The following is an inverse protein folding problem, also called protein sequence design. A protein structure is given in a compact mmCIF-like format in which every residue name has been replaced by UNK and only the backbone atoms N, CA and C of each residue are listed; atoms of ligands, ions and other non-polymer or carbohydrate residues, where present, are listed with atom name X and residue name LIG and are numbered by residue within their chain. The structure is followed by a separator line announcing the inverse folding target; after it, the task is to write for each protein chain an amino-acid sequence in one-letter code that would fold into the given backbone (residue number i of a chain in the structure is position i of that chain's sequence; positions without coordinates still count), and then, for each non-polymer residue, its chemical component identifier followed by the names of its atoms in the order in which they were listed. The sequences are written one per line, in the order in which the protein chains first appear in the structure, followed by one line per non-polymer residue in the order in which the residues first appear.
data_IF_775668010177
#
_entry.id   IF_775668010177
#
_cell.length_a   1.000
_cell.length_b   1.000
_cell.length_c   1.000
_cell.angle_alpha   90.00
_cell.angle_beta   90.00
_cell.angle_gamma   90.00
#
_symmetry.space_group_name_H-M   'P 1'
#
loop_
_entity.id
_entity.type
_entity.pdbx_description
1 polymer ?
#
# COMPACT_ATOMS: atom_id res chain seq x y z
N UNK A 1 53.36 39.10 -21.33
CA UNK A 1 51.79 39.45 -21.76
C UNK A 1 51.45 37.88 -21.80
N UNK A 2 51.00 37.43 -20.90
CA UNK A 2 49.74 35.61 -20.50
C UNK A 2 50.72 34.67 -20.56
N UNK A 3 50.43 33.99 -19.06
CA UNK A 3 50.44 32.79 -18.88
C UNK A 3 48.65 32.59 -19.13
N UNK A 4 48.39 31.41 -19.69
CA UNK A 4 47.07 31.11 -19.58
C UNK A 4 47.05 29.59 -18.69
N UNK A 5 46.03 29.83 -17.97
CA UNK A 5 45.44 28.46 -17.22
C UNK A 5 43.94 27.87 -18.05
N UNK A 6 45.07 26.56 -18.24
CA UNK A 6 43.69 26.36 -18.53
C UNK A 6 42.92 25.47 -17.43
N UNK A 7 41.70 25.50 -17.63
CA UNK A 7 40.42 25.12 -16.56
C UNK A 7 40.18 24.36 -17.33
N UNK A 8 40.37 22.71 -16.27
CA UNK A 8 39.59 21.76 -16.79
C UNK A 8 38.07 21.72 -16.00
N UNK A 9 37.51 21.46 -17.08
CA UNK A 9 35.58 21.44 -16.65
C UNK A 9 35.94 19.54 -16.16
N UNK A 10 35.58 19.11 -15.43
CA UNK A 10 34.88 18.26 -14.47
C UNK A 10 33.33 18.49 -14.65
N UNK A 11 33.20 17.34 -15.99
CA UNK A 11 31.56 16.76 -16.14
C UNK A 11 31.49 15.55 -15.07
N UNK A 12 30.83 16.45 -14.15
CA UNK A 12 30.08 15.50 -12.93
C UNK A 12 28.50 14.99 -13.75
N UNK A 13 28.76 14.00 -14.21
CA UNK A 13 27.70 13.29 -14.75
C UNK A 13 26.64 12.26 -13.42
N UNK A 14 25.66 13.85 -13.22
CA UNK A 14 24.82 12.76 -12.29
C UNK A 14 24.16 11.65 -12.77
N UNK A 15 24.74 10.59 -12.61
CA UNK A 15 23.60 8.82 -12.35
C UNK A 15 22.84 9.68 -12.17
N UNK A 16 21.09 10.02 -12.79
CA UNK A 16 19.66 9.86 -12.17
C UNK A 16 19.68 8.32 -11.88
N UNK A 17 19.79 7.91 -11.21
CA UNK A 17 18.88 6.24 -10.71
C UNK A 17 17.61 6.29 -11.42
N UNK A 18 17.11 5.76 -12.58
CA UNK A 18 15.49 5.92 -13.48
C UNK A 18 14.69 5.26 -11.75
N UNK A 19 13.95 5.89 -11.74
CA UNK A 19 12.61 6.09 -10.81
C UNK A 19 12.63 4.19 -10.53
N UNK A 20 12.44 3.51 -9.72
CA UNK A 20 12.00 2.25 -10.01
C UNK A 20 10.92 1.77 -11.08
N UNK A 21 10.83 1.20 -12.17
CA UNK A 21 9.61 0.98 -13.25
C UNK A 21 8.29 0.46 -12.23
N UNK A 22 7.38 0.51 -11.92
CA UNK A 22 6.00 -0.08 -11.34
C UNK A 22 5.63 -0.69 -12.93
N UNK A 23 5.79 -2.12 -12.65
CA UNK A 23 5.30 -3.02 -13.25
C UNK A 23 4.01 -3.39 -12.46
N UNK A 24 2.98 -3.08 -14.04
CA UNK A 24 1.73 -3.75 -13.78
C UNK A 24 1.37 -5.09 -13.84
N UNK A 25 0.88 -5.82 -13.19
CA UNK A 25 0.84 -6.80 -12.87
C UNK A 25 -1.33 -7.54 -14.05
N UNK A 26 -1.90 -6.33 -13.54
CA UNK A 26 -2.92 -6.75 -13.87
C UNK A 26 -3.99 -5.62 -13.75
N UNK A 27 -4.35 -5.09 -14.55
CA UNK A 27 -5.14 -4.12 -15.02
C UNK A 27 -6.07 -4.08 -16.03
N UNK A 28 -7.72 -3.92 -15.77
CA UNK A 28 -8.77 -3.81 -16.32
C UNK A 28 -9.29 -2.69 -16.09
N UNK A 29 -9.91 -1.58 -17.24
CA UNK A 29 -10.94 -0.89 -16.86
C UNK A 29 -11.83 -1.32 -17.96
N UNK A 30 -12.54 -2.20 -17.75
CA UNK A 30 -14.17 -2.85 -18.30
C UNK A 30 -14.22 -2.76 -19.34
N UNK A 31 -13.59 -1.71 -20.53
CA UNK A 31 -14.21 -1.14 -21.16
C UNK A 31 -13.90 -2.20 -22.70
N UNK A 32 -13.16 -3.67 -22.48
CA UNK A 32 -12.76 -4.17 -23.73
C UNK A 32 -13.98 -5.36 -23.92
N UNK A 33 -14.67 -5.63 -23.25
CA UNK A 33 -15.31 -5.87 -22.72
C UNK A 33 -17.16 -5.99 -23.70
N UNK A 34 -17.74 -6.61 -24.39
CA UNK A 34 -19.07 -6.20 -24.38
C UNK A 34 -20.48 -7.00 -24.35
N UNK A 35 -20.09 -8.07 -23.53
CA UNK A 35 -21.13 -8.91 -22.75
C UNK A 35 -20.96 -9.79 -21.51
N UNK A 36 -21.71 -9.91 -20.60
CA UNK A 36 -21.43 -10.64 -19.46
C UNK A 36 -20.95 -11.55 -19.78
N UNK A 37 -20.64 -12.48 -20.48
CA UNK A 37 -20.31 -13.90 -20.56
C UNK A 37 -18.73 -13.81 -20.92
N UNK A 38 -18.27 -12.80 -21.86
CA UNK A 38 -16.72 -11.67 -22.20
C UNK A 38 -16.20 -11.55 -21.02
N UNK A 39 -16.71 -10.29 -19.93
CA UNK A 39 -16.82 -10.36 -18.68
C UNK A 39 -16.48 -11.54 -17.93
N UNK A 40 -16.84 -12.74 -17.36
CA UNK A 40 -17.02 -13.75 -16.91
C UNK A 40 -16.10 -14.65 -17.22
N UNK A 41 -15.53 -14.96 -18.73
CA UNK A 41 -14.70 -15.46 -19.04
C UNK A 41 -13.27 -15.12 -18.95
N UNK A 42 -13.10 -13.69 -18.26
CA UNK A 42 -12.18 -13.08 -17.99
C UNK A 42 -12.35 -12.82 -16.58
N UNK A 43 -13.09 -12.77 -16.06
CA UNK A 43 -13.09 -12.73 -14.22
C UNK A 43 -14.42 -13.78 -13.88
N UNK A 44 -13.70 -15.17 -14.24
CA UNK A 44 -14.55 -16.56 -13.75
C UNK A 44 -15.31 -15.93 -12.02
N UNK A 45 -16.70 -16.42 -12.15
CA UNK A 45 -17.31 -17.06 -10.37
C UNK A 45 -16.39 -17.67 -10.10
N UNK A 46 -16.95 -17.31 -8.78
CA UNK A 46 -15.98 -18.10 -7.28
C UNK A 46 -16.99 -18.47 -7.45
N UNK A 47 -16.24 -19.63 -6.96
CA UNK A 47 -16.84 -21.61 -7.06
C UNK A 47 -17.56 -21.76 -5.56
N UNK A 48 -17.43 -20.70 -4.54
CA UNK A 48 -17.84 -20.34 -3.53
C UNK A 48 -18.97 -19.67 -3.19
N UNK A 49 -19.55 -19.17 -4.44
CA UNK A 49 -20.72 -17.85 -4.72
C UNK A 49 -21.64 -18.14 -5.53
N UNK A 50 -22.55 -18.01 -5.46
CA UNK A 50 -23.62 -18.57 -6.52
C UNK A 50 -23.58 -17.54 -7.98
N UNK A 51 -23.43 -16.15 -8.17
CA UNK A 51 -23.54 -15.38 -8.81
C UNK A 51 -22.25 -14.67 -9.27
N UNK A 52 -22.57 -14.10 -10.57
CA UNK A 52 -21.35 -13.06 -11.01
C UNK A 52 -21.99 -11.53 -10.52
N UNK A 53 -20.80 -10.99 -10.51
CA UNK A 53 -20.60 -9.24 -10.46
C UNK A 53 -21.69 -8.83 -11.82
N UNK A 54 -22.38 -8.16 -12.03
CA UNK A 54 -23.09 -7.94 -13.15
C UNK A 54 -22.34 -6.67 -14.67
N UNK A 55 -21.85 -7.36 -15.00
CA UNK A 55 -21.32 -6.67 -16.48
C UNK A 55 -22.45 -5.41 -17.30
N UNK A 56 -21.91 -4.63 -17.90
CA UNK A 56 -22.70 -3.38 -18.70
C UNK A 56 -23.48 -2.51 -17.53
N UNK A 57 -22.56 -1.95 -16.66
CA UNK A 57 -23.68 -0.79 -16.73
C UNK A 57 -22.47 0.40 -17.43
N UNK A 58 -23.65 1.06 -18.56
CA UNK A 58 -23.06 2.20 -19.28
C UNK A 58 -23.40 3.64 -18.34
N UNK A 59 -23.11 4.83 -18.89
CA UNK A 59 -23.68 6.23 -18.11
C UNK A 59 -25.43 6.21 -18.43
N UNK A 60 -25.73 5.15 -19.54
CA UNK A 60 -26.80 4.94 -19.38
C UNK A 60 -28.38 4.36 -18.58
N UNK A 61 -27.15 3.03 -18.21
CA UNK A 61 -27.73 2.47 -17.07
C UNK A 61 -27.97 2.93 -14.99
N UNK A 62 -27.16 3.65 -15.50
CA UNK A 62 -26.54 4.22 -13.87
C UNK A 62 -27.38 5.42 -13.35
N UNK A 63 -26.89 6.37 -14.54
CA UNK A 63 -27.32 7.77 -14.37
C UNK A 63 -26.32 9.15 -14.10
N UNK A 64 -24.55 8.21 -14.33
CA UNK A 64 -23.43 8.60 -14.27
C UNK A 64 -22.26 8.31 -15.29
N UNK A 65 -21.24 9.04 -15.48
CA UNK A 65 -20.28 8.18 -16.22
C UNK A 65 -19.67 7.17 -15.77
N UNK A 66 -18.81 6.03 -15.92
CA UNK A 66 -17.73 5.29 -15.54
C UNK A 66 -16.78 6.25 -15.63
N UNK A 67 -15.13 6.47 -14.93
CA UNK A 67 -14.24 6.40 -14.78
C UNK A 67 -13.55 6.49 -16.41
N UNK A 68 -13.26 5.12 -16.74
CA UNK A 68 -12.55 5.05 -17.90
C UNK A 68 -14.00 4.49 -18.69
N UNK A 69 -14.50 5.36 -19.60
CA UNK A 69 -15.91 5.18 -20.29
C UNK A 69 -15.52 3.82 -21.87
N UNK A 70 -16.23 2.81 -21.73
CA UNK A 70 -17.69 3.30 -21.82
C UNK A 70 -18.17 2.33 -20.49
N UNK A 71 -17.34 1.28 -19.53
CA UNK A 71 -18.30 0.63 -19.07
C UNK A 71 -17.23 0.74 -17.54
N UNK A 72 -18.27 -0.15 -16.93
CA UNK A 72 -17.86 0.08 -15.10
C UNK A 72 -18.64 -1.61 -14.91
N UNK A 73 -18.30 -2.09 -13.70
CA UNK A 73 -18.98 -3.38 -12.90
C UNK A 73 -19.91 -3.03 -11.75
N UNK A 74 -20.78 -3.43 -11.71
CA UNK A 74 -21.87 -3.17 -10.98
C UNK A 74 -21.82 -4.49 -9.52
N UNK A 75 -21.75 -4.02 -8.88
CA UNK A 75 -21.30 -4.98 -7.22
C UNK A 75 -23.16 -5.26 -7.15
N UNK A 76 -23.56 -6.45 -7.31
CA UNK A 76 -25.06 -6.71 -6.62
C UNK A 76 -25.52 -6.62 -5.17
N UNK A 77 -26.68 -6.51 -4.81
CA UNK A 77 -27.25 -6.72 -3.58
C UNK A 77 -27.25 -8.21 -3.13
N UNK A 78 -26.44 -9.06 -4.29
CA UNK A 78 -26.83 -10.23 -3.95
C UNK A 78 -25.45 -10.88 -3.33
N UNK A 79 -25.00 -11.99 -2.71
CA UNK A 79 -24.08 -12.70 -2.77
C UNK A 79 -23.56 -13.12 -4.34
N UNK A 80 -22.37 -12.31 -4.34
CA UNK A 80 -21.57 -12.45 -5.72
C UNK A 80 -20.21 -11.86 -6.00
N UNK A 81 -19.37 -12.96 -6.26
CA UNK A 81 -18.21 -12.67 -6.67
C UNK A 81 -17.74 -12.85 -8.05
N UNK A 82 -16.78 -12.00 -8.37
CA UNK A 82 -15.74 -12.66 -9.63
C UNK A 82 -14.22 -13.08 -9.43
N UNK A 83 -13.52 -13.50 -9.50
CA UNK A 83 -11.89 -13.43 -9.01
C UNK A 83 -11.26 -14.26 -10.02
N UNK A 84 -9.81 -14.05 -9.43
CA UNK A 84 -8.72 -14.74 -10.85
C UNK A 84 -7.31 -14.88 -9.90
N UNK A 85 -6.57 -15.48 -9.99
CA UNK A 85 -5.01 -15.36 -9.68
C UNK A 85 -4.33 -14.43 -10.63
N UNK A 86 -3.33 -13.67 -9.82
CA UNK A 86 -2.75 -12.87 -10.04
C UNK A 86 -1.18 -13.46 -10.10
N UNK A 87 -0.02 -14.06 -11.12
CA UNK A 87 0.97 -14.10 -11.05
C UNK A 87 2.11 -13.09 -10.91
N UNK A 88 3.05 -13.68 -9.87
CA UNK A 88 3.99 -12.75 -10.17
C UNK A 88 3.95 -11.48 -9.33
N UNK A 89 3.40 -11.50 -8.21
CA UNK A 89 3.11 -10.23 -7.20
C UNK A 89 4.39 -10.52 -6.05
N UNK A 90 4.82 -11.35 -6.12
CA UNK A 90 6.13 -11.52 -5.34
C UNK A 90 6.07 -11.38 -3.63
N UNK A 91 6.69 -11.58 -2.63
CA UNK A 91 6.83 -11.00 -1.05
C UNK A 91 6.86 -9.87 -0.94
N UNK A 92 6.08 -8.84 -0.47
CA UNK A 92 6.51 -7.45 0.04
C UNK A 92 7.54 -7.30 0.49
N UNK A 93 8.30 -6.32 0.54
CA UNK A 93 9.92 -5.59 0.77
C UNK A 93 9.69 -4.57 0.56
N UNK A 94 10.75 -3.54 0.85
CA UNK A 94 11.03 -2.52 0.16
C UNK A 94 11.52 -1.67 -0.77
N UNK A 95 11.61 -3.00 -1.58
CA UNK A 95 12.15 -2.81 -3.10
C UNK A 95 11.44 -3.57 -3.87
N UNK A 96 9.97 -4.80 -3.45
CA UNK A 96 8.85 -4.63 -3.77
C UNK A 96 7.49 -4.79 -3.27
N UNK A 97 6.97 -3.69 -3.84
CA UNK A 97 5.57 -2.73 -3.15
C UNK A 97 4.54 -3.27 -3.97
N UNK A 98 3.75 -4.14 -3.20
CA UNK A 98 2.84 -4.25 -4.43
C UNK A 98 1.43 -3.34 -4.52
N UNK A 99 1.23 -2.41 -5.03
CA UNK A 99 -0.05 -1.44 -4.83
C UNK A 99 -0.98 -2.32 -5.71
N UNK A 100 -2.59 -2.15 -4.77
CA UNK A 100 -3.35 -2.89 -5.06
C UNK A 100 -4.66 -1.39 -4.98
N UNK A 101 -5.42 -1.52 -6.03
CA UNK A 101 -6.57 -0.24 -6.51
C UNK A 101 -7.40 -0.74 -7.31
N UNK A 102 -8.95 -0.21 -7.23
CA UNK A 102 -9.96 0.55 -8.02
C UNK A 102 -10.52 1.63 -7.74
N UNK A 103 -10.83 1.94 -8.87
CA UNK A 103 -12.08 3.27 -8.55
C UNK A 103 -13.49 2.06 -8.06
N UNK A 104 -14.16 3.19 -6.80
CA UNK A 104 -15.13 2.52 -6.39
C UNK A 104 -16.15 3.95 -6.00
N UNK A 105 -17.32 4.21 -7.00
CA UNK A 105 -18.43 4.83 -6.66
C UNK A 105 -19.46 4.74 -5.91
N UNK A 106 -19.28 5.80 -4.97
CA UNK A 106 -19.92 5.93 -3.86
C UNK A 106 -21.45 6.36 -3.88
N UNK A 107 -22.53 5.59 -3.88
CA UNK A 107 -23.81 5.87 -4.67
C UNK A 107 -24.63 7.02 -3.47
N UNK A 108 -24.62 6.91 -2.39
CA UNK A 108 -25.10 7.26 -1.43
C UNK A 108 -24.29 7.27 0.09
N UNK A 109 -23.14 8.70 -0.14
CA UNK A 109 -22.67 9.05 1.35
C UNK A 109 -23.43 9.44 2.36
N UNK A 110 -24.40 9.82 2.65
CA UNK A 110 -24.85 10.53 3.56
C UNK A 110 -25.64 9.17 4.10
N UNK A 111 -25.50 7.95 3.86
CA UNK A 111 -25.94 6.77 4.43
C UNK A 111 -25.50 5.86 5.06
N UNK A 112 -25.96 5.02 6.34
CA UNK A 112 -24.56 4.10 6.96
C UNK A 112 -23.91 3.16 5.80
N UNK A 113 -22.55 3.10 6.58
CA UNK A 113 -22.00 2.29 5.39
C UNK A 113 -22.49 0.67 5.13
N UNK A 114 -22.67 0.25 4.31
CA UNK A 114 -23.03 -0.66 3.93
C UNK A 114 -21.89 -2.07 3.22
N UNK A 115 -22.31 -3.16 2.58
CA UNK A 115 -21.23 -4.39 2.61
C UNK A 115 -20.63 -4.72 1.04
N UNK A 116 -19.92 -3.14 0.45
CA UNK A 116 -19.61 -3.75 -0.43
C UNK A 116 -17.86 -3.00 -0.94
N UNK A 117 -17.18 -4.22 -1.03
CA UNK A 117 -15.91 -3.85 -0.92
C UNK A 117 -15.43 -5.39 -1.95
N UNK A 118 -13.78 -5.04 -2.22
CA UNK A 118 -13.09 -5.61 -2.93
C UNK A 118 -12.04 -5.79 -2.29
N UNK A 119 -11.51 -7.35 -2.42
CA UNK A 119 -9.89 -8.07 -2.10
C UNK A 119 -9.18 -8.69 -2.67
N UNK A 120 -7.85 -8.59 -2.25
CA UNK A 120 -6.55 -9.21 -2.18
C UNK A 120 -6.58 -10.02 -1.40
N UNK A 121 -6.00 -11.52 -1.95
CA UNK A 121 -5.67 -12.59 -0.56
C UNK A 121 -4.81 -13.57 -1.24
N UNK A 122 -4.21 -14.43 -0.26
CA UNK A 122 -3.73 -15.46 -0.85
C UNK A 122 -4.67 -16.87 -0.99
N UNK A 123 -4.58 -17.06 -2.13
CA UNK A 123 -5.42 -18.42 -2.57
C UNK A 123 -6.98 -18.45 -2.76
N UNK A 124 -7.79 -19.33 -2.60
CA UNK A 124 -9.15 -19.55 -2.25
C UNK A 124 -9.15 -18.74 -1.31
N UNK A 125 -8.66 -19.75 -0.13
CA UNK A 125 -9.61 -19.93 0.91
C UNK A 125 -8.24 -19.12 2.25
N UNK A 126 -8.15 -17.64 2.50
CA UNK A 126 -7.16 -17.47 3.57
C UNK A 126 -8.28 -17.77 4.92
N UNK A 127 -7.23 -18.00 6.02
CA UNK A 127 -7.48 -18.29 7.08
C UNK A 127 -6.62 -17.67 8.31
N UNK A 128 -5.29 -17.57 7.58
CA UNK A 128 -4.60 -16.56 8.38
C UNK A 128 -4.46 -14.93 8.84
N UNK A 129 -3.98 -14.38 9.58
CA UNK A 129 -3.38 -13.52 9.60
C UNK A 129 -2.66 -12.64 8.43
N UNK A 130 -2.53 -11.62 8.14
CA UNK A 130 -2.08 -11.44 6.32
C UNK A 130 -2.43 -11.55 5.43
N UNK A 131 -3.49 -12.51 5.34
CA UNK A 131 -3.64 -13.81 4.13
C UNK A 131 -4.75 -12.54 3.36
N UNK A 132 -5.37 -11.79 3.50
CA UNK A 132 -6.28 -10.89 2.70
C UNK A 132 -6.60 -9.39 2.82
N UNK A 133 -6.43 -8.58 2.26
CA UNK A 133 -6.78 -6.89 2.65
C UNK A 133 -7.80 -6.57 1.83
N UNK A 134 -8.75 -6.15 2.42
CA UNK A 134 -10.30 -5.81 1.50
C UNK A 134 -10.23 -3.81 1.94
N UNK A 135 -10.84 -3.36 0.85
CA UNK A 135 -11.21 -2.04 0.84
C UNK A 135 -12.46 -1.95 0.44
N UNK A 136 -13.05 -0.95 0.50
CA UNK A 136 -14.58 -0.55 0.45
C UNK A 136 -15.47 0.08 1.72
N UNK A 137 -16.55 -0.61 1.55
CA UNK A 137 -17.81 -0.10 2.67
C UNK A 137 -17.69 -1.70 3.15
N UNK A 138 -18.27 -1.73 4.80
CA UNK A 138 -19.10 -2.41 5.63
C UNK A 138 -19.94 -2.27 6.69
N UNK A 139 -20.67 -3.07 6.89
CA UNK A 139 -21.84 -2.38 7.91
C UNK A 139 -21.36 -2.79 9.22
N UNK A 140 -20.31 -3.53 9.50
CA UNK A 140 -19.59 -3.97 11.07
C UNK A 140 -20.07 -2.70 11.95
N UNK A 141 -19.47 -1.64 11.47
CA UNK A 141 -19.48 -0.87 12.45
C UNK A 141 -20.27 0.15 11.57
N UNK A 142 -21.65 1.00 12.61
CA UNK A 142 -22.72 1.62 11.76
C UNK A 142 -22.28 3.38 12.79
N UNK A 143 -21.69 3.63 13.82
CA UNK A 143 -21.43 4.68 15.14
C UNK A 143 -20.84 5.45 13.80
N UNK A 144 -21.59 6.76 13.94
CA UNK A 144 -20.69 8.48 13.44
C UNK A 144 -19.01 8.00 14.14
N UNK A 145 -19.23 7.76 15.21
CA UNK A 145 -17.66 7.73 15.50
C UNK A 145 -17.35 6.20 15.51
N UNK A 146 -17.78 5.34 14.70
CA UNK A 146 -17.10 3.84 14.44
C UNK A 146 -17.82 3.41 13.04
N UNK A 147 -16.83 3.44 12.10
CA UNK A 147 -17.18 3.48 10.62
C UNK A 147 -17.76 3.91 10.14
N UNK A 148 -18.56 4.34 10.63
CA UNK A 148 -19.99 5.76 10.06
C UNK A 148 -19.58 6.34 8.47
N UNK A 149 -19.26 7.38 8.10
CA UNK A 149 -19.00 8.08 7.41
C UNK A 149 -17.65 7.86 6.55
N UNK A 150 -17.03 6.51 6.26
CA UNK A 150 -15.67 6.65 6.42
C UNK A 150 -15.40 5.51 5.30
N UNK A 151 -14.98 5.67 4.28
CA UNK A 151 -13.77 4.47 3.48
C UNK A 151 -13.24 3.23 4.68
N UNK A 152 -13.67 2.35 4.40
CA UNK A 152 -13.03 1.27 5.31
C UNK A 152 -11.95 0.24 5.05
N UNK A 153 -11.48 -0.51 5.18
CA UNK A 153 -10.30 -1.60 4.95
C UNK A 153 -10.51 -2.88 6.20
N UNK A 154 -10.03 -3.80 5.49
CA UNK A 154 -9.50 -4.82 6.12
C UNK A 154 -8.70 -5.82 6.16
N UNK A 155 -7.97 -6.11 7.52
CA UNK A 155 -6.81 -7.14 6.86
C UNK A 155 -6.96 -8.58 7.94
N UNK A 156 -7.00 -9.48 7.56
CA UNK A 156 -7.21 -10.48 7.80
C UNK A 156 -6.77 -10.56 9.32
N UNK A 157 -7.08 -11.37 10.59
CA UNK A 157 -6.60 -11.64 11.64
C UNK A 157 -5.20 -10.15 12.13
N UNK A 158 -5.88 -9.23 11.67
CA UNK A 158 -5.54 -8.01 12.37
C UNK A 158 -6.44 -7.55 13.04
N UNK A 159 -6.10 -6.83 14.72
CA UNK A 159 -6.92 -6.74 15.39
C UNK A 159 -6.63 -4.95 16.14
N UNK A 160 -7.07 -4.03 15.22
CA UNK A 160 -6.14 -2.68 15.42
C UNK A 160 -6.13 -2.48 16.82
N UNK A 161 -6.65 -2.84 17.96
CA UNK A 161 -6.59 -2.84 19.47
C UNK A 161 -5.25 -3.57 19.93
N UNK A 162 -4.24 -3.98 19.20
CA UNK A 162 -3.66 -4.93 19.56
C UNK A 162 -2.39 -4.43 20.27
N UNK A 163 -1.65 -3.90 21.45
CA UNK A 163 -1.00 -3.40 22.00
C UNK A 163 0.81 -4.46 21.86
N UNK A 164 0.63 -5.52 21.61
CA UNK A 164 1.55 -6.35 21.02
C UNK A 164 2.01 -6.50 19.60
N UNK A 165 1.02 -6.30 18.91
CA UNK A 165 1.47 -5.97 17.18
C UNK A 165 1.46 -4.16 16.82
N UNK A 166 1.12 -3.55 17.93
CA UNK A 166 1.48 -2.07 17.57
C UNK A 166 1.86 -1.33 18.65
N UNK A 167 2.88 -1.68 18.86
CA UNK A 167 4.09 -1.18 19.87
C UNK A 167 4.46 0.08 20.01
N UNK A 168 3.80 1.00 19.22
CA UNK A 168 3.81 2.48 19.53
C UNK A 168 2.67 3.63 20.21
N UNK A 169 1.67 2.50 20.04
CA UNK A 169 0.53 2.64 20.93
C UNK A 169 -0.07 4.22 19.27
N UNK A 170 0.67 4.52 18.22
CA UNK A 170 0.25 4.74 17.61
C UNK A 170 -0.93 3.55 16.61
N UNK A 171 -2.38 4.62 16.85
CA UNK A 171 -3.97 4.38 16.47
C UNK A 171 -3.84 4.83 14.96
N UNK A 172 -4.85 3.57 14.37
CA UNK A 172 -5.10 3.59 13.35
C UNK A 172 -6.85 4.16 12.68
N UNK A 173 -6.96 4.47 13.90
CA UNK A 173 -8.39 5.00 13.74
C UNK A 173 -8.92 6.40 14.79
N UNK A 174 -7.80 7.41 14.84
CA UNK A 174 -7.80 8.82 15.67
C UNK A 174 -8.92 9.20 16.75
N UNK A 175 -7.93 8.64 18.02
CA UNK A 175 -8.43 9.60 18.93
C UNK A 175 -8.37 8.64 20.19
N UNK A 176 -8.10 9.49 21.72
CA UNK A 176 -7.74 9.35 22.78
C UNK A 176 -9.23 8.65 23.58
N UNK A 177 -10.07 8.19 23.09
CA UNK A 177 -11.72 8.09 23.02
C UNK A 177 -12.12 6.74 22.53
N UNK A 178 -11.14 6.31 21.39
CA UNK A 178 -11.53 4.87 20.76
C UNK A 178 -11.08 3.43 21.59
N UNK A 179 -10.27 3.21 22.59
CA UNK A 179 -9.80 2.17 23.04
C UNK A 179 -10.26 1.26 23.40
N UNK A 180 -10.42 -0.22 22.61
CA UNK A 180 -10.53 -1.68 22.33
C UNK A 180 -12.02 -1.86 21.90
N UNK A 181 -11.92 -2.89 21.29
CA UNK A 181 -13.21 -3.79 20.83
C UNK A 181 -13.37 -3.77 19.73
N UNK A 182 -12.49 -4.12 18.11
CA UNK A 182 -12.80 -4.38 16.90
C UNK A 182 -11.77 -5.62 17.36
N UNK A 183 -13.01 -7.13 17.01
CA UNK A 183 -12.09 -8.18 16.96
C UNK A 183 -10.99 -8.84 15.71
N UNK A 184 -10.31 -9.14 15.75
CA UNK A 184 -9.36 -9.81 14.57
C UNK A 184 -10.29 -9.96 13.33
N UNK A 185 -9.47 -9.27 12.45
CA UNK A 185 -10.37 -9.20 10.96
C UNK A 185 -11.77 -8.18 10.92
N UNK A 186 -11.75 -7.81 11.36
CA UNK A 186 -13.25 -6.92 11.29
C UNK A 186 -12.20 -5.31 10.27
N UNK A 187 -13.37 -4.63 9.92
CA UNK A 187 -13.29 -3.76 9.25
C UNK A 187 -13.04 -2.58 10.35
N UNK A 188 -11.96 -1.70 9.55
CA UNK A 188 -11.60 -0.16 10.10
C UNK A 188 -11.63 0.65 9.45
N UNK A 189 -11.73 2.19 9.96
CA UNK A 189 -11.96 3.15 9.17
C UNK A 189 -10.79 3.52 8.48
N UNK A 190 -10.74 4.79 7.41
CA UNK A 190 -9.71 5.15 7.15
C UNK A 190 -10.08 6.28 7.21
N UNK A 191 -9.51 6.93 8.09
CA UNK A 191 -9.67 8.56 8.34
C UNK A 191 -8.16 9.53 9.37
N UNK A 192 -7.12 8.72 9.32
CA UNK A 192 -6.11 9.32 10.25
C UNK A 192 -5.13 10.08 9.64
N UNK A 193 -5.29 10.45 8.27
CA UNK A 193 -4.89 11.49 7.68
C UNK A 193 -4.94 12.70 6.91
N UNK A 194 -6.61 12.36 7.24
CA UNK A 194 -7.58 13.96 6.55
C UNK A 194 -7.93 13.58 5.71
N UNK A 195 -8.24 12.51 4.97
CA UNK A 195 -9.18 11.92 3.79
C UNK A 195 -10.84 12.45 3.56
N UNK A 196 -11.03 13.16 4.86
CA UNK A 196 -12.04 13.69 5.12
C UNK A 196 -13.58 12.58 5.18
N UNK A 197 -14.60 12.67 4.91
CA UNK A 197 -15.85 11.96 4.82
C UNK A 197 -16.31 11.12 3.96
N UNK A 198 -16.86 10.52 3.44
CA UNK A 198 -17.54 10.13 2.56
C UNK A 198 -18.16 10.95 1.47
N UNK A 199 -18.34 10.84 0.07
CA UNK A 199 -18.82 11.78 -0.71
C UNK A 199 -19.53 10.98 -1.85
N UNK A 200 -20.80 11.21 -2.59
CA UNK A 200 -21.20 10.60 -3.77
C UNK A 200 -20.62 11.21 -5.06
N UNK A 201 -19.83 9.53 -5.43
CA UNK A 201 -19.26 9.84 -6.82
C UNK A 201 -17.99 8.68 -6.81
N UNK A 202 -17.04 8.76 -7.64
CA UNK A 202 -15.56 7.58 -8.03
C UNK A 202 -15.07 8.62 -6.80
N UNK A 203 -14.23 7.23 -6.01
CA UNK A 203 -13.34 7.56 -5.27
C UNK A 203 -12.26 6.41 -5.83
N UNK A 204 -11.00 6.50 -5.60
CA UNK A 204 -9.95 5.74 -5.80
C UNK A 204 -9.47 5.16 -4.27
N UNK A 205 -9.70 3.91 -4.05
CA UNK A 205 -9.09 3.24 -3.01
C UNK A 205 -7.96 2.26 -3.53
N UNK A 206 -7.27 2.42 -2.78
CA UNK A 206 -5.82 2.25 -2.85
C UNK A 206 -5.35 1.45 -1.30
N UNK A 207 -4.33 0.52 -1.82
CA UNK A 207 -3.22 0.10 -0.52
C UNK A 207 -2.07 -0.31 -1.14
N UNK A 208 -0.95 0.32 -0.51
CA UNK A 208 0.38 -0.28 -1.00
C UNK A 208 0.73 -1.16 0.10
N UNK A 209 1.55 -2.50 0.37
CA UNK A 209 1.97 -3.64 0.51
C UNK A 209 3.37 -3.90 0.55
N UNK A 210 4.12 -3.98 2.19
CA UNK A 210 5.49 -3.65 1.53
C UNK A 210 6.02 -4.38 3.24
N UNK A 211 7.44 -4.74 3.46
CA UNK A 211 7.72 -4.89 4.96
C UNK A 211 8.72 -4.24 4.62
N UNK A 212 9.30 -3.50 5.44
CA UNK A 212 10.70 -2.90 5.97
C UNK A 212 11.88 -3.62 6.35
N UNK A 213 11.51 -4.56 7.31
CA UNK A 213 12.05 -5.88 8.21
C UNK A 213 12.21 -6.69 7.91
N UNK A 214 11.20 -7.66 6.62
CA UNK A 214 11.30 -8.69 5.94
C UNK A 214 10.30 -9.87 6.99
N UNK A 215 10.06 -9.19 8.44
CA UNK A 215 9.21 -10.10 8.84
C UNK A 215 7.34 -9.68 8.80
N UNK A 216 7.24 -8.37 9.37
CA UNK A 216 5.82 -8.08 9.37
C UNK A 216 5.11 -7.49 8.34
N UNK A 217 4.30 -7.37 7.59
CA UNK A 217 3.53 -6.62 6.19
C UNK A 217 2.84 -5.63 6.97
N UNK A 218 3.49 -4.32 6.09
CA UNK A 218 2.99 -3.08 6.33
C UNK A 218 2.17 -2.57 5.07
N UNK A 219 0.96 -2.18 6.18
CA UNK A 219 -0.23 -1.77 4.69
C UNK A 219 -0.06 0.18 4.79
N UNK A 220 -0.24 0.63 3.30
CA UNK A 220 -0.08 1.72 3.38
C UNK A 220 -1.73 2.37 2.83
N UNK A 221 -2.68 2.65 3.20
CA UNK A 221 -4.14 2.92 2.64
C UNK A 221 -4.32 4.07 2.12
N UNK A 222 -5.41 4.20 0.99
CA UNK A 222 -5.37 5.61 0.19
C UNK A 222 -6.53 6.07 -0.11
N UNK A 223 -7.06 7.07 0.10
CA UNK A 223 -8.16 7.36 -0.68
C UNK A 223 -8.23 8.84 -1.33
N UNK A 224 -8.31 8.42 -2.97
CA UNK A 224 -8.13 9.70 -3.57
C UNK A 224 -6.49 9.98 -3.61
N UNK A 225 -5.92 9.31 -3.87
CA UNK A 225 -4.26 9.34 -3.93
C UNK A 225 -3.96 10.06 -2.19
N UNK A 226 -4.60 10.27 -1.08
CA UNK A 226 -4.19 11.24 -0.38
C UNK A 226 -3.84 9.85 0.99
N UNK A 227 -3.19 9.65 1.40
CA UNK A 227 -3.02 8.69 2.26
C UNK A 227 -3.63 8.82 3.55
N UNK A 228 -4.20 7.77 3.81
CA UNK A 228 -5.75 7.35 4.80
C UNK A 228 -5.37 6.89 5.88
N UNK A 229 -4.28 5.54 6.24
CA UNK A 229 -4.41 4.81 6.84
C UNK A 229 -3.03 4.42 7.06
N UNK A 230 -2.08 3.92 8.14
CA UNK A 230 -1.04 3.57 8.18
C UNK A 230 -1.29 2.24 8.83
N UNK A 231 -0.83 1.05 8.60
CA UNK A 231 -1.04 -0.31 9.21
C UNK A 231 0.55 -1.14 9.55
N UNK A 232 1.27 -1.19 10.10
CA UNK A 232 2.87 -1.46 10.17
C UNK A 232 2.41 -3.25 11.08
N UNK A 233 3.90 -3.75 10.56
CA UNK A 233 3.90 -5.07 11.23
C UNK A 233 3.08 -6.29 11.44
N UNK A 234 2.29 -6.03 10.49
CA UNK A 234 1.08 -7.26 10.34
C UNK A 234 1.88 -8.95 10.29
N UNK A 235 1.68 -9.22 11.51
CA UNK A 235 1.80 -10.87 11.74
C UNK A 235 3.43 -11.05 11.74
N UNK A 236 3.91 -12.07 11.62
CA UNK A 236 4.95 -12.61 11.68
C UNK A 236 5.56 -13.69 10.48
N UNK A 237 5.08 -13.78 9.26
CA UNK A 237 5.34 -14.55 8.13
C UNK A 237 5.07 -13.14 6.89
N UNK A 238 5.70 -12.98 5.76
CA UNK A 238 5.52 -12.41 4.98
C UNK A 238 4.54 -13.23 3.74
N UNK A 239 3.36 -12.39 3.06
CA UNK A 239 2.75 -13.39 2.11
C UNK A 239 2.89 -13.32 0.87
N UNK A 240 2.87 -14.14 -0.08
CA UNK A 240 2.82 -13.86 -1.36
C UNK A 240 1.31 -13.75 -1.58
N UNK A 241 0.93 -12.67 -1.94
CA UNK A 241 -0.71 -12.49 -2.58
C UNK A 241 -0.88 -13.26 -3.94
N UNK A 242 -1.96 -13.30 -4.21
CA UNK A 242 -2.22 -13.84 -5.81
C UNK A 242 -3.35 -14.10 -6.40
N UNK A 243 -3.72 -13.34 -5.41
CA UNK A 243 -5.62 -14.10 -5.73
C UNK A 243 -6.98 -12.65 -5.73
N UNK A 244 -7.13 -12.30 -6.61
CA UNK A 244 -8.32 -10.95 -6.52
C UNK A 244 -9.57 -11.25 -6.79
N UNK A 245 -10.55 -10.67 -5.89
CA UNK A 245 -11.89 -10.93 -5.57
C UNK A 245 -12.19 -9.58 -6.12
N UNK A 246 -13.22 -9.28 -7.26
CA UNK A 246 -14.13 -8.52 -7.52
C UNK A 246 -15.41 -8.53 -6.33
N UNK A 247 -16.33 -7.69 -5.71
CA UNK A 247 -17.44 -8.04 -5.11
C UNK A 247 -17.30 -8.80 -3.80
N UNK A 248 -18.32 -8.37 -2.51
CA UNK A 248 -18.17 -8.49 -1.11
C UNK A 248 -18.82 -10.50 -0.82
N UNK A 249 -19.31 -11.01 -1.88
CA UNK A 249 -19.73 -12.44 -1.53
C UNK A 249 -20.51 -12.39 -0.27
N UNK A 250 -21.33 -11.15 0.04
CA UNK A 250 -22.55 -10.93 1.08
C UNK A 250 -23.38 -10.30 0.28
N UNK A 251 -24.74 -10.52 0.84
CA UNK A 251 -25.84 -9.72 0.80
C UNK A 251 -25.73 -7.81 1.44
N UNK A 252 -26.00 -7.25 0.41
CA UNK A 252 -25.64 -5.41 0.45
C UNK A 252 -26.91 -4.70 0.18
N UNK A 253 -27.03 -4.09 0.94
CA UNK A 253 -28.59 -2.62 1.12
C UNK A 253 -28.58 -1.62 0.12
N UNK A 254 -27.48 -1.55 -0.83
CA UNK A 254 -27.03 -0.71 -1.80
C UNK A 254 -25.94 -1.32 -2.71
N UNK A 255 -26.15 -0.60 -3.67
CA UNK A 255 -24.90 -1.24 -5.26
C UNK A 255 -23.96 -0.12 -5.14
N UNK A 256 -23.23 -0.91 -5.52
CA UNK A 256 -21.66 0.34 -5.93
C UNK A 256 -20.86 -0.62 -6.87
N UNK A 257 -19.99 0.68 -7.37
CA UNK A 257 -19.74 0.07 -8.91
C UNK A 257 -18.17 0.51 -8.56
N UNK A 258 -17.52 -0.53 -9.76
CA UNK A 258 -16.00 -0.08 -9.56
C UNK A 258 -15.66 0.15 -10.93
N UNK A 259 -14.52 0.41 -11.15
CA UNK A 259 -13.41 0.94 -12.65
C UNK A 259 -12.02 0.68 -11.92
N UNK A 260 -11.59 0.41 -13.50
CA UNK A 260 -9.70 0.77 -13.38
C UNK A 260 -9.31 -0.24 -12.00
N UNK A 261 -8.96 -0.91 -12.22
CA UNK A 261 -8.85 -2.47 -11.77
C UNK A 261 -7.47 -2.34 -11.81
N UNK A 262 -6.36 -2.46 -10.24
CA UNK A 262 -5.35 -2.30 -10.76
C UNK A 262 -4.54 -2.83 -10.11
N UNK A 263 -3.45 -4.05 -10.36
CA UNK A 263 -2.51 -4.47 -9.48
C UNK A 263 -1.14 -4.01 -10.05
N UNK A 264 -0.40 -3.63 -8.86
CA UNK A 264 1.33 -3.65 -9.96
C UNK A 264 1.78 -3.68 -8.64
N UNK A 265 3.52 -3.64 -9.36
CA UNK A 265 4.52 -3.96 -8.21
C UNK A 265 5.61 -3.15 -8.71
N UNK A 266 6.29 -2.27 -7.86
CA UNK A 266 7.32 -1.47 -7.84
C UNK A 266 7.95 -1.93 -7.23
N UNK A 267 9.63 -1.81 -7.91
CA UNK A 267 10.93 -1.80 -7.40
C UNK A 267 11.62 -0.55 -6.53
N UNK A 268 10.83 -0.69 -5.11
CA UNK A 268 11.02 0.25 -4.44
C UNK A 268 11.73 1.58 -4.58
N UNK A 269 10.26 1.95 -5.05
CA UNK A 269 9.29 3.30 -4.37
C UNK A 269 8.48 2.47 -3.39
N UNK A 270 9.80 2.88 -1.77
CA UNK A 270 8.68 3.29 -0.55
C UNK A 270 8.00 4.65 -1.09
N UNK A 271 6.62 3.84 -0.88
CA UNK A 271 5.33 5.36 -0.82
C UNK A 271 6.46 6.45 0.03
N UNK A 272 6.23 7.37 -0.25
CA UNK A 272 7.34 8.55 0.03
C UNK A 272 7.06 8.75 1.41
N UNK A 273 8.75 8.11 2.13
CA UNK A 273 7.91 8.31 3.71
C UNK A 273 8.08 9.75 3.82
N UNK A 274 7.20 9.90 4.20
CA UNK A 274 6.84 11.37 4.60
C UNK A 274 8.36 12.08 5.60
N UNK A 275 8.78 12.92 4.93
CA UNK A 275 10.08 13.00 5.62
C UNK A 275 10.11 14.42 5.90
N UNK A 276 9.90 15.46 6.55
CA UNK A 276 10.17 16.43 6.93
C UNK A 276 11.42 16.84 7.73
N UNK A 277 12.39 16.20 7.46
CA UNK A 277 14.10 16.12 7.30
C UNK A 277 14.80 17.07 6.13
N UNK A 278 14.22 17.92 5.55
CA UNK A 278 14.50 18.76 4.42
C UNK A 278 16.30 19.35 3.82
N UNK A 279 16.42 19.18 5.47
CA UNK A 279 17.87 19.74 5.62
C UNK A 279 19.14 18.65 5.46
N UNK A 280 18.71 17.52 5.68
CA UNK A 280 19.40 16.01 5.67
C UNK A 280 20.33 15.57 7.25
N UNK A 281 19.67 17.00 8.17
CA UNK A 281 20.69 16.72 9.48
C UNK A 281 19.82 15.67 10.65
N UNK A 282 18.95 14.97 10.49
CA UNK A 282 18.69 13.18 11.03
C UNK A 282 17.65 14.21 12.32
N UNK A 283 17.27 15.67 12.28
CA UNK A 283 16.38 16.08 13.46
C UNK A 283 15.35 16.41 12.67
N UNK A 284 14.26 16.68 12.68
CA UNK A 284 13.12 18.07 12.35
C UNK A 284 13.20 18.73 12.89
N UNK A 285 13.48 19.96 12.92
CA UNK A 285 13.30 21.13 13.75
C UNK A 285 12.84 22.49 12.82
N UNK A 286 13.42 23.54 13.67
CA UNK A 286 12.39 25.13 12.86
C UNK A 286 13.96 25.28 11.62
N UNK A 287 14.74 24.45 11.62
CA UNK A 287 15.58 24.57 10.21
C UNK A 287 14.73 24.26 9.12
N UNK A 288 14.22 22.91 9.43
CA UNK A 288 13.18 22.34 8.30
C UNK A 288 12.15 23.20 8.04
N UNK A 289 11.74 23.87 9.26
CA UNK A 289 10.38 24.73 8.87
C UNK A 289 10.57 25.73 7.99
N UNK A 290 11.93 26.22 8.28
CA UNK A 290 12.42 27.58 7.35
C UNK A 290 12.65 27.45 6.49
N UNK A 291 12.85 25.97 5.59
CA UNK A 291 13.56 25.38 4.43
C UNK A 291 11.44 25.18 3.42
N UNK A 292 10.69 24.31 4.16
CA UNK A 292 9.37 24.52 3.81
C UNK A 292 8.75 26.02 3.39
N UNK A 293 8.67 26.81 4.54
CA UNK A 293 8.32 28.34 4.60
C UNK A 293 8.67 28.68 3.05
N UNK A 294 10.35 28.52 2.73
CA UNK A 294 11.14 29.27 1.58
C UNK A 294 10.32 28.48 0.15
N UNK A 295 9.89 27.10 0.03
CA UNK A 295 9.26 26.62 -1.05
C UNK A 295 8.10 26.36 -1.26
N UNK A 296 7.15 26.75 0.21
CA UNK A 296 5.91 27.19 -0.17
C UNK A 296 4.93 27.69 -1.22
N UNK A 297 4.34 27.15 -2.00
CA UNK A 297 3.89 26.93 -3.45
C UNK A 297 4.57 27.13 -4.81
N UNK A 298 5.96 26.61 -4.64
CA UNK A 298 6.74 25.99 -5.72
C UNK A 298 6.51 24.82 -5.87
N UNK A 299 6.91 24.28 -7.46
CA UNK A 299 7.33 23.31 -7.47
C UNK A 299 8.40 22.56 -6.76
N UNK A 300 8.12 21.31 -5.62
CA UNK A 300 9.19 20.78 -4.91
C UNK A 300 9.83 19.53 -5.07
N UNK A 301 11.18 19.58 -4.11
CA UNK A 301 11.13 18.25 -3.91
C UNK A 301 11.77 18.31 -2.28
N UNK A 302 12.41 17.00 -1.47
CA UNK A 302 12.57 17.12 0.04
C UNK A 302 13.55 18.52 0.26
N UNK A 303 14.42 18.46 -0.66
CA UNK A 303 15.03 20.00 0.04
C UNK A 303 14.83 20.92 0.09
N UNK A 304 13.48 20.83 -0.86
CA UNK A 304 12.78 22.84 -0.68
C UNK A 304 11.53 22.72 0.07
N UNK A 305 11.19 21.39 0.46
CA UNK A 305 9.92 21.31 1.48
C UNK A 305 8.81 20.60 1.37
N UNK A 306 9.29 19.62 0.24
CA UNK A 306 8.09 18.34 0.09
C UNK A 306 8.41 17.15 0.66
N UNK A 307 7.69 17.11 1.82
CA UNK A 307 7.80 15.90 2.65
C UNK A 307 6.88 14.46 2.46
N UNK A 308 5.79 14.72 1.14
CA UNK A 308 4.99 13.41 0.82
C UNK A 308 5.40 12.93 -0.35
N UNK A 309 6.70 14.15 -0.76
CA UNK A 309 7.24 13.59 -2.43
C UNK A 309 6.16 13.93 -3.30
N UNK A 310 5.20 14.77 -3.41
CA UNK A 310 3.78 14.98 -4.20
C UNK A 310 4.34 16.01 -5.17
N UNK A 311 5.78 16.60 -5.11
CA UNK A 311 6.16 18.02 -6.01
C UNK A 311 5.63 19.10 -5.98
N UNK A 312 4.90 19.24 -5.11
CA UNK A 312 4.47 20.31 -4.39
C UNK A 312 4.28 20.66 -3.23
N UNK A 313 5.28 22.07 -2.72
CA UNK A 313 5.36 22.33 -1.11
C UNK A 313 4.01 23.33 -0.74
N UNK A 314 3.25 22.21 0.29
CA UNK A 314 1.95 22.94 0.22
C UNK A 314 1.66 22.76 1.64
N UNK A 315 0.41 22.90 2.08
CA UNK A 315 0.21 22.88 3.56
C UNK A 315 -0.14 21.36 4.38
N UNK A 316 0.19 20.42 3.04
CA UNK A 316 0.10 18.72 3.63
C UNK A 316 1.50 18.52 4.17
N UNK A 317 2.47 19.49 3.66
CA UNK A 317 3.70 19.15 3.89
C UNK A 317 3.87 19.49 5.52
N UNK A 318 3.46 21.09 5.44
CA UNK A 318 3.34 21.25 6.72
C UNK A 318 2.88 20.53 8.02
N UNK A 319 1.84 19.87 7.39
CA UNK A 319 0.84 18.99 8.53
C UNK A 319 2.27 18.09 9.01
N UNK A 320 2.93 17.01 7.92
CA UNK A 320 4.08 16.36 8.24
C UNK A 320 4.79 16.97 8.92
N UNK A 321 5.76 18.36 8.84
CA UNK A 321 6.41 18.67 9.33
C UNK A 321 5.47 18.62 10.95
N UNK A 322 4.67 19.12 11.50
CA UNK A 322 4.16 19.04 12.55
C UNK A 322 3.75 18.24 13.59
N UNK A 323 3.87 16.79 12.79
CA UNK A 323 3.68 15.66 13.26
C UNK A 323 5.15 14.92 13.31
N UNK A 324 6.48 15.14 12.75
CA UNK A 324 7.43 15.23 13.23
C UNK A 324 8.65 15.54 13.79
N UNK A 325 8.11 17.22 14.39
CA UNK A 325 8.76 18.10 15.03
C UNK A 325 9.38 17.02 15.97
N UNK A 326 10.89 17.32 16.56
CA UNK A 326 11.72 16.95 17.13
C UNK A 326 11.98 15.30 17.68
N UNK A 327 11.57 14.72 16.07
CA UNK A 327 11.88 13.58 15.88
C UNK A 327 12.56 13.23 14.96
N UNK A 328 13.57 11.91 15.36
CA UNK A 328 14.41 11.48 13.62
C UNK A 328 12.99 10.69 12.64
N UNK A 329 12.97 10.88 11.78
CA UNK A 329 12.54 10.48 10.88
C UNK A 329 12.72 9.59 9.83
N UNK A 330 14.36 10.03 9.91
CA UNK A 330 14.93 8.41 9.18
C UNK A 330 14.75 7.15 9.97
N UNK A 331 14.04 6.07 9.51
CA UNK A 331 13.55 4.54 9.52
C UNK A 331 15.11 4.13 9.94
N UNK A 332 15.09 3.62 11.17
CA UNK A 332 16.00 3.31 11.78
C UNK A 332 16.88 1.85 10.95
N UNK A 333 17.74 1.86 10.01
CA UNK A 333 18.16 0.78 8.91
C UNK A 333 19.15 0.24 9.51
N UNK A 334 18.65 -0.94 10.42
CA UNK A 334 19.79 -1.86 10.72
C UNK A 334 20.45 -2.43 9.89
N UNK A 335 21.51 -1.91 9.60
CA UNK A 335 22.89 -2.47 8.85
C UNK A 335 22.84 -3.71 8.93
N UNK A 336 22.11 -4.95 9.39
CA UNK A 336 23.05 -5.86 9.05
C UNK A 336 23.60 -6.50 8.03
N UNK A 337 24.97 -5.39 8.08
CA UNK A 337 25.98 -6.11 6.84
C UNK A 337 26.33 -7.64 7.89
N UNK A 338 26.28 -9.06 6.21
CA UNK A 338 26.11 -9.99 6.78
C UNK A 338 28.04 -10.02 6.97
N UNK A 339 28.55 -9.88 7.97
CA UNK A 339 29.38 -10.36 8.86
C UNK A 339 30.46 -11.59 7.99
N UNK A 340 31.04 -11.83 6.93
CA UNK A 340 31.80 -13.09 6.63
C UNK A 340 31.81 -13.81 7.58
N UNK A 341 31.32 -15.19 7.55
CA UNK A 341 31.77 -16.34 8.56
C UNK A 341 33.05 -16.32 8.56
N UNK A 342 34.27 -16.82 9.84
CA UNK A 342 35.46 -16.55 9.51
C UNK A 342 36.03 -17.66 8.93
N UNK A 343 36.84 -17.53 7.92
CA UNK A 343 37.44 -18.58 7.10
C UNK A 343 38.45 -19.79 7.88
N UNK A 344 38.40 -19.37 9.24
CA UNK A 344 38.88 -20.33 9.99
C UNK A 344 38.47 -21.78 9.81
N UNK A 345 37.32 -22.31 9.77
CA UNK A 345 37.06 -23.88 9.79
C UNK A 345 37.20 -23.93 8.16
N UNK A 346 37.82 -23.17 7.45
CA UNK A 346 38.08 -23.66 6.02
C UNK A 346 39.53 -23.70 6.16
N UNK A 347 40.35 -22.82 7.03
CA UNK A 347 41.54 -22.93 6.92
C UNK A 347 42.30 -24.34 7.53
N UNK A 348 41.20 -24.63 8.86
CA UNK A 348 41.26 -25.92 9.45
C UNK A 348 41.13 -26.88 8.95
N UNK A 349 40.04 -26.84 7.85
CA UNK A 349 39.75 -28.24 7.23
C UNK A 349 41.03 -28.30 6.39
N UNK A 350 41.86 -27.41 5.60
CA UNK A 350 42.77 -27.36 4.53
C UNK A 350 44.05 -27.86 5.49
N UNK A 351 44.09 -27.29 6.75
CA UNK A 351 45.64 -27.61 7.09
C UNK A 351 45.01 -29.40 7.62
N UNK A 352 44.18 -29.51 8.02
CA UNK A 352 43.53 -31.27 8.26
C UNK A 352 44.09 -32.37 7.21
N UNK A 353 43.89 -31.67 6.03
CA UNK A 353 44.14 -32.49 4.81
C UNK A 353 45.28 -32.40 4.75
N UNK A 354 45.83 -31.41 4.46
CA UNK A 354 47.21 -31.30 4.38
C UNK A 354 48.28 -32.15 5.02
N UNK A 355 47.85 -32.00 6.46
CA UNK A 355 48.57 -33.03 7.11
C UNK A 355 48.30 -34.82 6.91
N UNK A 356 47.50 -34.75 6.70
CA UNK A 356 46.93 -36.47 6.28
C UNK A 356 47.55 -36.70 5.14
N UNK A 357 47.65 -35.87 4.30
CA UNK A 357 48.36 -36.28 2.87
C UNK A 357 49.77 -36.58 3.08
N UNK A 358 50.53 -35.71 3.62
CA UNK A 358 51.84 -35.64 4.21
C UNK A 358 51.92 -36.92 5.08
N UNK A 359 51.38 -37.80 5.72
CA UNK A 359 51.37 -38.80 6.68
C UNK A 359 51.79 -40.13 5.65
N UNK A 360 50.28 -40.17 4.92
CA UNK A 360 50.12 -40.93 3.80
C UNK A 360 51.56 -41.31 2.89
N UNK A 361 52.26 -40.25 2.63
CA UNK A 361 53.76 -40.72 1.76
C UNK A 361 55.13 -40.75 2.71
N UNK A 362 54.56 -40.69 3.86
CA UNK A 362 55.92 -41.13 4.71
C UNK A 362 55.90 -42.64 5.54
N UNK A 363 55.18 -43.81 4.43
CA UNK A 363 55.30 -45.24 4.71
C UNK A 363 54.79 -45.81 3.15
#
# INVERSE_FOLDING_TARGET
MAARFGLGLLLATALVSPAAAQTVKLFDNFDSYTTQAEFEAAWPVVAADPLASTFLQTQADTGFAPVSGPNMIGMPLVVARNGKTVAGLGVPSTTNIISYSFDFYDSDSASSPYRQYNNLQVGAAPTSTNQLVALGLNNNQTGGDSGGNYYMARILGFAPSDATLNPTGIDPDGGPNEKGGLAAGQFFKLNDFGVGLRSVGWHNLRVDISSDNGIGTDYAFYVDNVLAERVSDVGTVLRELDTVRLGSGVTSTRVAYIDNFNISVSGGVTPPVNNADFNNDNIVDGKDFLIWQRGFGVAGSATTGDANNDTAVNDADLAIWKTQFGTDPTPVVGAVSAVPEPTTIALAGVALVGTLAAARRRK
#
